data_IF_391437117029
#
_entry.id   IF_391437117029
#
_cell.length_a   1.000
_cell.length_b   1.000
_cell.length_c   1.000
_cell.angle_alpha   90.00
_cell.angle_beta   90.00
_cell.angle_gamma   90.00
#
_symmetry.space_group_name_H-M   'P 1'
#
loop_
_entity.id
_entity.type
_entity.pdbx_description
1 polymer ?
#
# COMPACT_ATOMS: atom_id res chain seq x y z
N UNK A 1 -1.45 7.68 -13.70
CA UNK A 1 -2.28 8.85 -13.69
C UNK A 1 -3.42 8.38 -12.34
N UNK A 2 -4.19 7.30 -12.40
CA UNK A 2 -5.26 7.15 -11.36
C UNK A 2 -4.82 7.62 -9.41
N UNK A 3 -3.48 7.56 -9.24
CA UNK A 3 -2.74 7.55 -8.22
C UNK A 3 -2.37 8.76 -7.64
N UNK A 4 -1.61 9.93 -8.93
CA UNK A 4 -2.22 11.14 -8.60
C UNK A 4 -3.41 11.93 -8.46
N UNK A 5 -4.52 11.32 -8.73
CA UNK A 5 -5.75 11.42 -9.00
C UNK A 5 -6.12 11.76 -7.68
N UNK A 6 -6.13 10.21 -6.98
CA UNK A 6 -6.38 10.35 -5.57
C UNK A 6 -6.20 10.49 -4.66
N UNK A 7 -4.64 11.09 -4.97
CA UNK A 7 -3.71 12.23 -3.80
C UNK A 7 -4.16 13.27 -3.97
N UNK A 8 -5.06 13.92 -5.13
CA UNK A 8 -5.51 15.33 -5.14
C UNK A 8 -6.43 15.36 -4.80
N UNK A 9 -7.46 14.50 -4.68
CA UNK A 9 -8.98 14.83 -4.02
C UNK A 9 -8.66 15.13 -2.40
N UNK A 10 -7.55 14.11 -1.94
CA UNK A 10 -7.33 14.27 -0.15
C UNK A 10 -6.76 15.13 -0.24
N UNK A 11 -7.31 16.63 0.21
CA UNK A 11 -6.02 17.28 0.78
C UNK A 11 -5.47 17.15 1.92
N UNK A 12 -4.02 17.29 2.01
CA UNK A 12 -2.82 16.42 2.42
C UNK A 12 -3.59 16.92 4.48
N UNK A 13 -3.79 17.57 4.81
CA UNK A 13 -4.84 17.94 5.84
C UNK A 13 -5.15 16.59 6.36
N UNK A 14 -5.48 15.80 5.81
CA UNK A 14 -6.32 14.50 6.76
C UNK A 14 -5.93 13.41 6.48
N UNK A 15 -4.91 13.10 6.32
CA UNK A 15 -3.61 11.76 6.35
C UNK A 15 -3.10 11.83 7.51
N UNK A 16 -3.61 10.87 8.47
CA UNK A 16 -2.61 10.91 9.55
C UNK A 16 -0.98 10.75 9.52
N UNK A 17 -0.13 11.15 10.62
CA UNK A 17 1.51 11.03 10.08
C UNK A 17 2.20 10.35 9.42
N UNK A 18 1.91 8.77 9.62
CA UNK A 18 2.50 7.83 9.13
C UNK A 18 2.25 8.04 7.60
N UNK A 19 0.89 8.19 7.29
CA UNK A 19 0.39 7.95 5.79
C UNK A 19 0.99 9.37 4.53
N UNK A 20 1.17 10.21 5.27
CA UNK A 20 1.62 11.66 5.05
C UNK A 20 3.15 11.13 4.36
N UNK A 21 3.75 10.38 5.27
CA UNK A 21 5.76 10.32 4.73
C UNK A 21 5.60 9.46 3.63
N UNK A 22 4.71 8.34 3.55
CA UNK A 22 4.57 7.22 2.66
C UNK A 22 3.97 7.79 1.32
N UNK A 23 3.29 9.13 1.48
CA UNK A 23 3.04 9.39 0.16
C UNK A 23 4.46 9.96 -0.40
N UNK A 24 5.25 10.44 0.39
CA UNK A 24 6.69 11.09 -0.11
C UNK A 24 7.75 10.15 -0.98
N UNK A 25 7.18 9.03 -0.22
CA UNK A 25 8.76 7.44 -0.86
C UNK A 25 7.99 7.12 -2.39
N UNK A 26 7.06 8.16 -3.15
CA UNK A 26 7.18 7.71 -4.36
C UNK A 26 6.13 6.29 -4.25
N UNK A 27 6.66 5.14 -5.07
CA UNK A 27 6.65 3.79 -5.44
C UNK A 27 6.25 3.05 -4.42
N UNK A 28 7.14 2.98 -3.31
CA UNK A 28 7.29 2.36 -2.28
C UNK A 28 6.69 2.56 -1.33
N UNK A 29 5.95 3.78 -1.03
CA UNK A 29 4.70 4.16 -0.10
C UNK A 29 3.46 4.24 -0.77
N UNK A 30 3.01 4.14 -1.99
CA UNK A 30 2.36 3.79 -2.36
C UNK A 30 1.27 2.28 -2.07
N UNK A 31 1.80 1.83 -2.03
CA UNK A 31 1.07 0.48 -1.23
C UNK A 31 0.31 0.81 0.10
N UNK A 32 1.16 1.64 1.04
CA UNK A 32 0.55 1.33 2.75
C UNK A 32 -0.60 2.42 2.44
N UNK A 33 -0.25 3.56 1.06
CA UNK A 33 -1.54 4.35 0.78
C UNK A 33 -2.63 4.03 0.28
N UNK A 34 -2.69 2.93 -0.27
CA UNK A 34 -3.62 1.56 -0.79
C UNK A 34 -4.36 1.08 0.16
N UNK A 35 -3.62 0.57 0.54
CA UNK A 35 -3.85 -0.33 2.02
C UNK A 35 -4.99 1.02 2.35
N UNK A 36 -4.38 1.72 3.24
CA UNK A 36 -5.38 2.81 3.76
C UNK A 36 -6.26 3.19 3.10
N UNK A 37 -6.29 3.17 1.60
CA UNK A 37 -7.76 3.17 0.92
C UNK A 37 -8.57 2.33 0.97
N UNK A 38 -7.95 0.61 0.86
CA UNK A 38 -8.84 -0.26 0.97
C UNK A 38 -9.18 -0.79 2.33
N UNK A 39 -8.68 -0.40 3.31
CA UNK A 39 -9.30 0.02 4.64
C UNK A 39 -10.52 1.06 4.97
N UNK A 40 -10.01 1.89 4.10
CA UNK A 40 -11.76 3.33 4.69
C UNK A 40 -12.87 2.49 3.42
N UNK A 41 -12.67 2.23 2.53
CA UNK A 41 -13.85 1.30 1.58
C UNK A 41 -14.16 0.40 2.30
N UNK A 42 -13.26 -0.46 2.93
CA UNK A 42 -13.90 -1.89 3.87
C UNK A 42 -14.37 -1.31 5.08
N UNK A 43 -14.24 -0.42 5.60
CA UNK A 43 -14.63 -0.07 7.09
C UNK A 43 -14.01 -0.62 8.23
N UNK A 44 -12.78 -1.00 8.09
CA UNK A 44 -12.09 -1.87 8.39
C UNK A 44 -11.07 -1.04 9.21
N UNK A 45 -10.68 -1.64 10.90
CA UNK A 45 -9.92 -0.53 11.48
C UNK A 45 -8.46 0.02 10.91
N UNK A 46 -8.54 0.95 10.87
CA UNK A 46 -6.91 1.52 10.33
C UNK A 46 -6.44 1.96 11.52
N UNK A 47 -5.38 1.60 11.42
CA UNK A 47 -4.19 2.23 12.34
C UNK A 47 -3.92 3.59 12.31
N UNK A 48 -4.06 4.71 13.36
CA UNK A 48 -4.35 6.02 13.25
C UNK A 48 -5.19 6.79 13.24
N UNK A 49 -5.78 6.27 12.73
CA UNK A 49 -7.52 6.37 12.31
C UNK A 49 -8.96 6.10 13.31
N UNK A 50 -9.76 6.98 14.07
CA UNK A 50 -10.70 7.04 15.08
C UNK A 50 -11.84 6.37 14.26
N UNK A 51 -12.30 5.45 14.39
CA UNK A 51 -13.37 4.32 13.51
C UNK A 51 -14.91 5.32 13.84
N UNK A 52 -15.07 6.14 14.23
CA UNK A 52 -16.02 7.49 13.62
C UNK A 52 -15.76 8.42 13.18
N UNK A 53 -14.49 8.25 12.72
CA UNK A 53 -13.94 9.83 11.73
C UNK A 53 -15.15 9.35 10.08
N UNK A 54 -15.38 10.94 10.22
CA UNK A 54 -16.27 10.99 8.88
C UNK A 54 -15.14 10.96 7.66
N UNK A 55 -13.97 10.18 7.86
CA UNK A 55 -13.04 9.40 6.71
C UNK A 55 -14.05 8.36 5.78
N UNK A 56 -14.34 7.87 6.89
CA UNK A 56 -14.99 6.66 6.35
C UNK A 56 -16.47 6.72 5.82
N UNK A 57 -16.80 7.48 5.54
CA UNK A 57 -17.60 7.81 4.49
C UNK A 57 -16.93 9.00 3.11
N UNK A 58 -15.50 8.76 3.13
CA UNK A 58 -14.98 9.21 2.14
C UNK A 58 -15.78 8.49 0.89
N UNK A 59 -15.82 7.29 0.54
CA UNK A 59 -16.04 6.26 -0.20
C UNK A 59 -18.05 6.02 -0.48
N UNK A 60 -18.57 6.60 0.62
CA UNK A 60 -19.94 6.75 0.56
C UNK A 60 -20.44 7.18 -0.90
N UNK A 61 -21.26 6.49 -1.68
CA UNK A 61 -21.76 7.00 -3.03
C UNK A 61 -20.92 7.41 -4.34
N UNK A 62 -19.60 6.87 -3.94
CA UNK A 62 -18.19 7.41 -5.05
C UNK A 62 -18.15 6.08 -5.90
N UNK A 63 -17.98 6.05 -7.39
CA UNK A 63 -18.03 4.74 -8.33
C UNK A 63 -17.59 3.94 -7.66
N UNK A 64 -17.25 2.43 -7.65
CA UNK A 64 -16.92 1.62 -7.18
C UNK A 64 -15.60 1.46 -8.23
N UNK A 65 -15.76 1.93 -9.62
CA UNK A 65 -14.75 1.69 -10.32
C UNK A 65 -13.54 2.31 -10.02
N UNK A 66 -13.41 3.29 -9.07
CA UNK A 66 -11.98 4.18 -8.82
C UNK A 66 -11.40 3.54 -7.54
N UNK A 67 -11.93 1.85 -7.19
CA UNK A 67 -11.62 1.75 -6.39
C UNK A 67 -11.43 -0.10 -6.70
N UNK A 68 -11.76 -0.57 -7.55
CA UNK A 68 -11.34 -1.65 -8.23
C UNK A 68 -9.90 -2.17 -8.14
N UNK A 69 -9.56 -1.25 -8.94
CA UNK A 69 -7.89 -1.56 -9.23
C UNK A 69 -7.14 -1.24 -8.26
N UNK A 70 -7.49 -1.05 -7.41
CA UNK A 70 -6.38 -1.02 -5.98
C UNK A 70 -6.36 -2.55 -5.42
N UNK A 71 -7.07 -2.87 -5.51
CA UNK A 71 -6.71 -4.58 -4.83
C UNK A 71 -6.15 -5.91 -5.56
N UNK A 72 -6.32 -5.83 -7.02
CA UNK A 72 -5.54 -6.18 -7.82
C UNK A 72 -3.99 -5.62 -7.63
N UNK A 73 -3.61 -4.43 -7.74
CA UNK A 73 -2.37 -3.75 -7.80
C UNK A 73 -1.93 -3.80 -6.60
N UNK A 74 -2.44 -4.14 -5.06
CA UNK A 74 -2.16 -4.56 -3.83
C UNK A 74 -1.07 -5.97 -4.01
N UNK A 75 -2.36 -7.39 -4.31
CA UNK A 75 -1.88 -8.80 -5.07
C UNK A 75 -0.70 -8.47 -5.53
N UNK A 76 -0.96 -7.97 -6.37
CA UNK A 76 0.60 -7.84 -7.53
C UNK A 76 1.82 -7.54 -7.12
N UNK A 77 1.83 -6.19 -6.17
CA UNK A 77 3.44 -5.61 -5.14
C UNK A 77 3.77 -6.92 -4.66
N UNK A 78 2.91 -7.08 -3.16
CA UNK A 78 3.34 -8.02 -2.21
C UNK A 78 3.68 -9.14 -3.06
N UNK A 79 3.37 -10.17 -3.75
CA UNK A 79 3.86 -11.10 -4.90
C UNK A 79 4.80 -10.71 -5.49
N UNK A 80 5.20 -9.50 -6.12
CA UNK A 80 6.44 -9.18 -6.59
C UNK A 80 7.21 -8.62 -5.43
N UNK A 81 6.96 -8.37 -4.39
CA UNK A 81 7.75 -8.23 -3.33
C UNK A 81 8.44 -9.70 -2.73
N UNK A 82 7.53 -11.00 -2.78
CA UNK A 82 7.87 -12.26 -2.41
C UNK A 82 8.79 -12.64 -2.93
N UNK A 83 8.60 -12.80 -4.49
CA UNK A 83 8.99 -12.88 -5.55
C UNK A 83 10.80 -12.81 -5.31
N UNK A 84 10.59 -11.04 -5.14
CA UNK A 84 12.73 -9.96 -5.15
C UNK A 84 12.71 -10.88 -3.87
N UNK A 85 12.12 -11.16 -2.74
CA UNK A 85 12.66 -11.97 -1.43
C UNK A 85 12.94 -13.24 -1.20
N UNK A 86 12.20 -13.91 -1.96
CA UNK A 86 12.68 -15.45 -2.20
C UNK A 86 13.93 -15.31 -2.64
N UNK A 87 14.22 -14.78 -4.42
CA UNK A 87 15.28 -14.29 -5.39
C UNK A 87 16.72 -14.18 -4.25
N UNK A 88 16.57 -13.08 -3.44
CA UNK A 88 17.39 -12.97 -2.85
C UNK A 88 18.36 -13.88 -1.63
N UNK A 89 16.79 -14.36 -0.71
CA UNK A 89 17.42 -15.74 -0.20
C UNK A 89 18.21 -16.91 -0.34
N UNK A 90 17.62 -17.53 -1.63
CA UNK A 90 18.49 -18.35 -2.72
C UNK A 90 19.72 -17.80 -3.05
N UNK A 91 19.95 -16.40 -3.39
CA UNK A 91 21.05 -16.00 -3.70
C UNK A 91 22.54 -15.85 -2.92
N UNK A 92 21.93 -15.61 -1.26
CA UNK A 92 22.65 -15.38 -0.48
C UNK A 92 23.07 -16.38 -0.29
N UNK A 93 21.95 -18.30 0.01
CA UNK A 93 22.09 -19.12 0.38
C UNK A 93 23.21 -19.81 -0.34
N UNK A 94 23.14 -19.19 -1.53
CA UNK A 94 23.87 -20.32 -3.00
C UNK A 94 25.25 -19.87 -2.30
N UNK A 95 25.80 -18.64 -2.31
CA UNK A 95 26.94 -18.16 -1.83
C UNK A 95 27.68 -18.50 -0.63
N UNK A 96 26.53 -18.47 0.27
CA UNK A 96 26.98 -19.28 1.44
C UNK A 96 27.39 -20.33 1.26
N UNK A 97 26.89 -21.39 0.90
CA UNK A 97 26.54 -22.80 0.07
C UNK A 97 28.50 -22.67 -0.67
N UNK A 98 28.62 -22.30 -1.77
CA UNK A 98 29.60 -21.72 -2.07
C UNK A 98 30.89 -21.32 -1.34
N UNK A 99 30.97 -20.53 -0.48
CA UNK A 99 31.52 -20.47 0.56
C UNK A 99 32.29 -21.17 1.18
N UNK A 100 31.28 -21.92 2.07
CA UNK A 100 31.99 -22.80 2.96
C UNK A 100 31.69 -24.25 2.61
N UNK A 101 31.46 -24.73 1.28
CA UNK A 101 31.29 -26.07 0.91
C UNK A 101 31.75 -26.11 -0.51
N UNK A 102 32.75 -25.29 -1.26
CA UNK A 102 33.39 -25.98 -2.59
C UNK A 102 32.91 -26.87 -2.79
#
# INVERSE_FOLDING_TARGET
MLYAQLLAHIQVAIFPAPYSFHCLVGFFGAVPVIYFFLGLKRKKKILFVEKNNELYDFFNGKDESLTTWMQPFYYLWNVTMLCCAFVIIFGVVMHIKLKHFP
#
